data_IF_232775322354
#
_entry.id   IF_232775322354
#
_cell.length_a   1.000
_cell.length_b   1.000
_cell.length_c   1.000
_cell.angle_alpha   90.00
_cell.angle_beta   90.00
_cell.angle_gamma   90.00
#
_symmetry.space_group_name_H-M   'P 1'
#
loop_
_entity.id
_entity.type
_entity.pdbx_description
1 polymer ?
#
# COMPACT_ATOMS: atom_id res chain seq x y z
N UNK A 1 -59.55 26.08 9.54
CA UNK A 1 -58.86 24.63 10.12
C UNK A 1 -57.49 24.83 9.21
N UNK A 2 -56.80 25.16 10.31
CA UNK A 2 -55.41 25.52 9.37
C UNK A 2 -54.43 24.09 10.11
N UNK A 3 -53.67 23.14 9.25
CA UNK A 3 -53.06 21.89 9.89
C UNK A 3 -51.78 23.00 10.27
N UNK A 4 -51.49 22.16 11.18
CA UNK A 4 -50.02 22.89 12.28
C UNK A 4 -48.87 21.39 11.50
N UNK A 5 -47.78 21.51 10.49
CA UNK A 5 -47.19 20.77 9.91
C UNK A 5 -46.04 21.06 11.52
N UNK A 6 -45.38 19.66 11.36
CA UNK A 6 -44.58 19.37 12.76
C UNK A 6 -43.35 19.34 12.04
N UNK A 7 -42.63 20.10 12.46
CA UNK A 7 -41.35 20.79 12.58
C UNK A 7 -40.51 18.89 13.03
N UNK A 8 -39.81 18.21 12.32
CA UNK A 8 -39.30 16.62 12.39
C UNK A 8 -37.71 17.49 12.37
N UNK A 9 -37.06 17.54 13.70
CA UNK A 9 -35.54 17.58 13.62
C UNK A 9 -34.77 16.73 13.38
N UNK A 10 -33.48 17.24 12.33
CA UNK A 10 -32.90 16.07 11.88
C UNK A 10 -32.03 14.87 12.57
N UNK A 11 -31.32 13.56 12.52
CA UNK A 11 -31.23 12.62 13.17
C UNK A 11 -29.43 13.24 13.54
N UNK A 12 -29.36 13.15 15.02
CA UNK A 12 -28.07 13.31 15.91
C UNK A 12 -27.00 12.76 15.20
N UNK A 13 -25.83 12.98 15.19
CA UNK A 13 -24.71 12.47 14.98
C UNK A 13 -24.28 11.65 15.87
N UNK A 14 -23.33 10.31 15.41
CA UNK A 14 -22.75 9.45 16.57
C UNK A 14 -22.11 10.27 17.02
N UNK A 15 -21.58 9.93 18.20
CA UNK A 15 -20.24 10.35 19.15
C UNK A 15 -19.29 9.65 18.31
N UNK A 16 -18.24 11.01 17.97
CA UNK A 16 -16.77 10.60 17.62
C UNK A 16 -16.16 9.31 18.76
N UNK A 17 -15.56 8.54 18.26
CA UNK A 17 -14.73 7.50 19.12
C UNK A 17 -13.16 7.02 18.95
N UNK A 18 -12.62 8.06 19.17
CA UNK A 18 -11.01 8.77 19.46
C UNK A 18 -10.87 7.07 19.62
N UNK A 19 -9.41 6.84 18.55
CA UNK A 19 -8.83 5.56 18.75
C UNK A 19 -8.13 5.34 19.86
N UNK A 20 -8.11 4.30 20.40
CA UNK A 20 -7.03 4.11 21.39
C UNK A 20 -5.65 4.18 21.06
N UNK A 21 -5.18 4.68 22.39
CA UNK A 21 -3.70 4.72 22.13
C UNK A 21 -2.70 4.03 21.83
N UNK A 22 -1.90 3.77 20.78
CA UNK A 22 -1.13 2.45 21.19
C UNK A 22 0.06 2.49 21.87
N UNK A 23 -0.66 1.01 22.42
CA UNK A 23 0.39 0.20 23.13
C UNK A 23 1.84 0.84 22.89
N UNK A 24 2.72 0.86 24.19
CA UNK A 24 3.91 1.53 24.11
C UNK A 24 4.70 0.10 23.72
N UNK A 25 5.64 0.33 22.75
CA UNK A 25 6.41 -1.01 22.07
C UNK A 25 7.27 -1.52 22.97
N UNK A 26 7.27 -2.90 23.26
CA UNK A 26 8.49 -3.71 23.94
C UNK A 26 9.55 -3.48 23.36
N UNK A 27 10.81 -2.67 24.73
CA UNK A 27 11.89 -2.36 23.92
C UNK A 27 12.50 -3.95 24.31
N UNK A 28 12.93 -3.90 23.57
CA UNK A 28 13.60 -5.49 22.72
C UNK A 28 15.44 -5.11 22.98
N UNK A 29 16.33 -5.24 24.47
CA UNK A 29 17.48 -4.81 24.20
C UNK A 29 17.96 -6.43 23.28
N UNK A 30 18.71 -5.56 21.74
CA UNK A 30 19.76 -6.54 21.27
C UNK A 30 21.11 -6.00 21.92
N UNK A 31 21.84 -6.87 22.75
CA UNK A 31 23.24 -6.31 22.85
C UNK A 31 24.17 -6.06 21.70
N UNK A 32 24.90 -5.20 21.62
CA UNK A 32 25.93 -4.86 21.05
C UNK A 32 27.35 -5.71 20.90
N UNK A 33 27.39 -6.24 19.84
CA UNK A 33 29.10 -6.94 20.14
C UNK A 33 29.94 -5.83 19.57
N UNK A 34 31.35 -6.35 20.16
CA UNK A 34 32.02 -5.30 20.48
C UNK A 34 33.11 -5.20 18.92
N UNK A 35 33.17 -3.88 18.58
CA UNK A 35 34.21 -3.40 17.09
C UNK A 35 35.23 -4.33 16.96
N UNK A 36 35.20 -4.89 16.22
CA UNK A 36 36.65 -5.42 15.52
C UNK A 36 37.52 -4.55 14.75
N UNK A 37 38.81 -4.41 14.84
CA UNK A 37 39.75 -3.75 14.51
C UNK A 37 39.95 -3.58 12.97
N UNK A 38 40.66 -2.58 11.99
CA UNK A 38 40.87 -1.86 10.97
C UNK A 38 41.49 -2.93 10.53
N UNK A 39 40.98 -3.41 8.92
CA UNK A 39 41.99 -3.84 8.41
C UNK A 39 41.57 -3.41 6.73
N UNK A 40 42.52 -2.75 5.75
CA UNK A 40 43.10 -2.51 4.91
C UNK A 40 41.45 -2.92 3.47
N UNK A 41 41.88 -1.47 3.29
CA UNK A 41 40.70 -1.47 1.81
C UNK A 41 41.34 -1.96 0.61
N UNK A 42 41.03 -2.61 -0.12
CA UNK A 42 41.73 -2.60 -1.47
C UNK A 42 41.18 -1.64 -2.30
N UNK A 43 42.01 -0.84 -2.57
CA UNK A 43 42.02 -0.08 -3.70
C UNK A 43 41.44 -0.38 -4.98
N UNK A 44 40.45 0.31 -5.86
CA UNK A 44 39.71 -0.21 -7.25
C UNK A 44 38.79 -0.67 -6.99
N UNK A 45 37.63 -0.15 -7.41
CA UNK A 45 36.98 -0.03 -9.23
C UNK A 45 35.94 1.01 -9.07
N UNK A 46 36.01 2.08 -9.64
CA UNK A 46 35.16 3.05 -9.80
C UNK A 46 33.87 2.48 -10.05
N UNK A 47 32.86 2.42 -9.80
CA UNK A 47 31.56 2.07 -10.49
C UNK A 47 31.29 1.89 -12.20
N UNK A 48 31.21 1.28 -12.56
CA UNK A 48 31.00 1.26 -14.13
C UNK A 48 29.72 1.84 -14.38
N UNK A 49 29.85 3.52 -15.03
CA UNK A 49 29.32 4.23 -15.47
C UNK A 49 27.51 3.62 -16.06
N UNK A 50 26.74 3.10 -15.68
CA UNK A 50 25.39 2.55 -16.27
C UNK A 50 25.03 3.17 -17.19
N UNK A 51 25.10 2.52 -18.78
CA UNK A 51 25.19 3.64 -19.73
C UNK A 51 23.70 3.50 -19.69
N UNK A 52 23.25 4.96 -20.69
CA UNK A 52 22.07 5.31 -20.37
C UNK A 52 21.18 4.59 -20.88
N UNK A 53 20.06 4.23 -20.19
CA UNK A 53 19.06 3.67 -20.22
C UNK A 53 18.42 3.55 -22.00
N UNK A 54 18.54 2.74 -23.29
CA UNK A 54 18.73 2.63 -24.13
C UNK A 54 16.45 2.95 -24.18
N UNK A 55 16.20 3.81 -24.60
CA UNK A 55 14.56 3.69 -24.76
C UNK A 55 14.25 2.80 -25.94
N UNK A 56 13.60 1.29 -25.81
CA UNK A 56 13.28 1.06 -27.01
C UNK A 56 12.57 1.08 -27.48
N UNK A 57 12.25 1.29 -29.06
CA UNK A 57 11.33 1.79 -30.08
C UNK A 57 9.79 1.42 -29.64
N UNK A 58 9.77 0.36 -28.87
CA UNK A 58 8.09 -0.08 -28.44
C UNK A 58 8.00 0.90 -27.06
N UNK A 59 8.74 1.82 -26.68
CA UNK A 59 8.12 2.71 -25.80
C UNK A 59 8.66 4.31 -25.86
N UNK A 60 8.03 4.31 -26.95
CA UNK A 60 8.57 6.06 -27.17
C UNK A 60 7.29 6.72 -26.32
N UNK A 61 6.29 6.37 -26.82
CA UNK A 61 5.06 6.89 -25.82
C UNK A 61 4.89 7.27 -24.47
N UNK A 62 5.63 5.86 -23.67
CA UNK A 62 5.85 5.99 -22.32
C UNK A 62 6.73 7.48 -21.91
N UNK A 63 6.44 7.78 -20.11
CA UNK A 63 7.37 8.38 -19.81
C UNK A 63 9.16 7.88 -19.85
N UNK A 64 10.31 8.57 -19.76
CA UNK A 64 11.23 8.32 -19.82
C UNK A 64 11.83 7.07 -18.59
N UNK A 65 11.05 7.83 -17.15
CA UNK A 65 11.17 7.01 -16.08
C UNK A 65 10.25 5.93 -16.19
N UNK A 66 9.22 5.42 -16.93
CA UNK A 66 8.51 4.28 -16.91
C UNK A 66 9.20 3.24 -18.08
N UNK A 67 9.92 4.01 -18.99
CA UNK A 67 10.22 3.24 -19.95
C UNK A 67 11.78 2.41 -19.11
N UNK A 68 12.36 3.54 -18.35
CA UNK A 68 13.50 2.88 -17.58
C UNK A 68 13.31 1.51 -16.94
N UNK A 69 11.17 1.88 -15.73
CA UNK A 69 11.58 0.40 -15.50
C UNK A 69 11.60 -0.99 -15.98
N UNK A 70 10.48 -0.43 -17.57
CA UNK A 70 10.26 -1.45 -18.33
C UNK A 70 11.39 -2.11 -18.90
N UNK A 71 12.40 -1.12 -18.95
CA UNK A 71 13.72 -2.07 -19.52
C UNK A 71 14.52 -3.08 -18.54
N UNK A 72 14.45 -3.21 -17.17
CA UNK A 72 14.55 -4.18 -16.31
C UNK A 72 13.40 -5.21 -16.23
N UNK A 73 12.26 -4.65 -15.82
CA UNK A 73 11.23 -5.61 -15.22
C UNK A 73 10.62 -6.42 -16.58
N UNK A 74 10.25 -6.26 -17.89
CA UNK A 74 10.50 -7.39 -18.80
C UNK A 74 11.19 -8.48 -18.58
N UNK A 75 12.61 -8.41 -18.29
CA UNK A 75 13.67 -9.46 -17.61
C UNK A 75 13.37 -10.27 -16.28
N UNK A 76 13.10 -8.76 -15.45
CA UNK A 76 13.32 -9.47 -13.72
C UNK A 76 11.86 -10.04 -13.69
N UNK A 77 10.37 -9.65 -14.06
CA UNK A 77 9.62 -9.78 -13.60
C UNK A 77 8.43 -9.98 -15.00
N UNK A 78 8.94 -10.78 -15.74
CA UNK A 78 8.10 -11.05 -16.89
C UNK A 78 6.18 -11.33 -16.91
N UNK A 79 5.78 -11.55 -15.54
CA UNK A 79 4.66 -11.58 -15.68
C UNK A 79 4.15 -10.56 -15.39
N UNK A 80 4.44 -9.90 -14.44
CA UNK A 80 3.86 -8.28 -14.19
C UNK A 80 4.24 -7.57 -15.50
N UNK A 81 5.10 -7.26 -16.81
CA UNK A 81 5.31 -6.80 -17.33
C UNK A 81 4.20 -7.05 -18.86
N UNK A 82 4.17 -8.03 -19.11
CA UNK A 82 3.31 -8.72 -19.59
C UNK A 82 1.40 -8.52 -19.53
N UNK A 83 1.52 -8.56 -18.13
CA UNK A 83 -0.05 -8.28 -17.49
C UNK A 83 -0.25 -6.71 -17.68
N UNK A 84 0.71 -5.71 -17.64
CA UNK A 84 0.61 -4.13 -17.71
C UNK A 84 0.64 -4.25 -19.21
N UNK A 85 1.33 -4.68 -20.27
CA UNK A 85 1.37 -4.66 -21.39
C UNK A 85 -0.02 -5.41 -22.07
N UNK A 86 -0.73 -6.33 -21.77
CA UNK A 86 -2.13 -6.61 -22.16
C UNK A 86 -3.29 -5.20 -21.55
N UNK A 87 -2.62 -4.88 -21.02
CA UNK A 87 -4.17 -3.99 -19.63
C UNK A 87 -4.62 -2.50 -20.81
N UNK A 88 -5.04 -1.99 -20.65
CA UNK A 88 -5.46 -0.65 -21.24
C UNK A 88 -4.67 0.53 -20.43
N UNK A 89 -4.20 0.31 -19.38
CA UNK A 89 -2.91 1.19 -19.00
C UNK A 89 -2.25 1.34 -19.53
N UNK A 90 -1.67 0.23 -20.37
CA UNK A 90 -0.58 0.37 -21.64
C UNK A 90 -0.84 1.02 -22.41
N UNK A 91 -2.09 0.22 -23.35
CA UNK A 91 -2.66 1.14 -24.31
C UNK A 91 -2.82 2.92 -24.22
N UNK A 92 -3.08 3.36 -23.17
CA UNK A 92 -3.35 4.62 -22.69
C UNK A 92 -1.75 5.31 -22.08
N UNK A 93 -1.01 4.74 -22.57
CA UNK A 93 0.69 5.48 -22.46
C UNK A 93 0.55 5.34 -20.66
N UNK A 94 -0.23 5.05 -19.87
CA UNK A 94 0.48 5.04 -18.32
C UNK A 94 1.10 3.81 -18.14
N UNK A 95 2.27 3.95 -17.76
CA UNK A 95 3.60 2.92 -17.14
C UNK A 95 3.49 2.48 -16.34
N UNK A 96 4.78 2.49 -15.36
CA UNK A 96 4.74 2.31 -14.06
C UNK A 96 5.03 3.40 -13.31
N UNK A 97 5.93 3.80 -13.61
CA UNK A 97 5.91 5.12 -12.88
C UNK A 97 5.24 6.09 -12.23
N UNK A 98 4.31 6.07 -13.11
CA UNK A 98 3.00 7.00 -13.64
C UNK A 98 2.26 6.61 -12.29
N UNK A 99 1.79 5.25 -12.04
CA UNK A 99 1.06 4.51 -10.64
C UNK A 99 1.93 4.80 -9.56
N UNK A 100 3.11 4.34 -9.65
CA UNK A 100 4.03 4.16 -8.46
C UNK A 100 5.03 5.09 -8.12
N UNK A 101 5.11 6.34 -8.85
CA UNK A 101 6.22 7.48 -7.92
C UNK A 101 5.11 7.56 -6.33
N UNK A 102 6.23 8.04 -5.78
CA UNK A 102 6.17 8.44 -4.74
C UNK A 102 6.62 9.98 -4.28
N UNK A 103 6.18 10.59 -3.37
CA UNK A 103 6.88 11.79 -2.61
C UNK A 103 7.57 11.35 -1.71
N UNK A 104 9.04 11.74 -1.44
CA UNK A 104 9.99 11.39 0.05
C UNK A 104 9.57 10.81 1.17
N UNK A 105 8.61 12.08 1.33
CA UNK A 105 7.65 12.44 2.75
C UNK A 105 6.22 11.28 3.14
N UNK A 106 5.87 10.38 1.56
CA UNK A 106 5.25 9.16 1.71
C UNK A 106 5.86 8.08 2.76
N UNK A 107 5.25 7.42 3.99
CA UNK A 107 5.42 6.64 4.73
C UNK A 107 5.77 5.48 3.87
N UNK A 108 5.32 4.81 2.74
CA UNK A 108 6.07 3.89 2.10
C UNK A 108 6.94 4.35 0.70
N UNK A 109 7.19 5.31 0.87
CA UNK A 109 8.35 5.72 0.00
C UNK A 109 9.75 5.00 -0.10
N UNK A 110 9.92 4.25 -1.21
CA UNK A 110 11.59 3.93 -1.10
C UNK A 110 12.22 4.20 -2.39
N UNK A 111 14.09 4.16 -2.05
CA UNK A 111 14.63 4.58 -3.27
C UNK A 111 14.31 3.07 -4.04
N UNK A 112 14.30 2.81 -5.31
CA UNK A 112 14.35 1.56 -6.47
C UNK A 112 14.98 2.36 -7.67
N UNK A 113 15.78 2.22 -8.00
CA UNK A 113 17.47 2.86 -8.46
C UNK A 113 17.20 3.97 -8.15
N UNK A 114 17.63 4.86 -9.41
CA UNK A 114 17.31 6.13 -9.51
C UNK A 114 15.66 6.93 -9.11
N UNK A 115 14.89 5.86 -9.15
CA UNK A 115 13.45 6.95 -8.86
C UNK A 115 13.20 6.78 -7.43
N UNK A 116 12.13 7.67 -6.77
CA UNK A 116 11.66 6.74 -5.43
C UNK A 116 10.08 6.87 -6.02
N UNK A 117 9.46 5.10 -5.35
CA UNK A 117 8.59 4.86 -5.53
C UNK A 117 7.74 4.40 -4.36
N UNK A 118 6.52 4.10 -4.52
CA UNK A 118 5.68 3.29 -3.54
C UNK A 118 5.48 2.35 -4.40
N UNK A 119 5.62 0.58 -3.34
CA UNK A 119 4.96 -0.43 -4.34
C UNK A 119 3.41 -0.64 -3.69
N UNK A 120 3.14 0.17 -3.07
CA UNK A 120 1.75 0.27 -2.59
C UNK A 120 0.68 1.28 -3.68
N UNK A 121 0.21 0.74 -4.39
CA UNK A 121 -0.53 1.73 -5.46
C UNK A 121 -2.07 1.80 -4.75
N UNK A 122 -2.10 3.27 -3.81
CA UNK A 122 -3.35 3.37 -3.13
C UNK A 122 -4.71 3.64 -4.37
N UNK A 123 -6.19 3.87 -3.34
CA UNK A 123 -7.26 3.87 -4.03
C UNK A 123 -7.03 5.82 -4.38
N UNK A 124 -5.92 6.42 -3.76
CA UNK A 124 -5.88 8.33 -3.92
C UNK A 124 -4.61 8.13 -5.39
N UNK A 125 -3.98 7.46 -5.38
CA UNK A 125 -3.29 6.99 -6.28
C UNK A 125 -3.71 7.03 -7.93
N UNK A 126 -5.22 5.97 -7.55
CA UNK A 126 -5.84 5.72 -8.39
C UNK A 126 -6.73 7.09 -9.19
N UNK A 127 -6.80 7.62 -7.92
CA UNK A 127 -8.20 8.97 -7.82
C UNK A 127 -7.34 10.19 -8.78
N UNK A 128 -6.49 10.35 -8.85
CA UNK A 128 -5.25 11.21 -9.88
C UNK A 128 -6.35 11.35 -10.99
N UNK A 129 -6.50 10.25 -11.63
CA UNK A 129 -7.27 9.98 -12.93
C UNK A 129 -8.77 9.53 -12.99
N UNK A 130 -8.96 8.68 -11.93
CA UNK A 130 -10.74 7.93 -11.87
C UNK A 130 -10.91 8.61 -10.80
N UNK A 131 -11.35 9.95 -10.41
CA UNK A 131 -11.79 10.50 -9.17
C UNK A 131 -12.98 10.19 -8.99
N UNK A 132 -13.95 9.84 -10.19
CA UNK A 132 -15.51 9.60 -9.93
C UNK A 132 -15.27 7.59 -9.43
N UNK A 133 -14.32 7.47 -10.13
CA UNK A 133 -14.87 5.74 -9.41
C UNK A 133 -13.77 5.17 -8.21
N UNK A 134 -12.65 5.87 -7.90
CA UNK A 134 -12.34 6.40 -6.60
C UNK A 134 -13.91 6.96 -5.50
N UNK A 135 -14.37 8.05 -5.52
CA UNK A 135 -15.40 8.92 -5.01
C UNK A 135 -16.59 7.78 -4.18
N UNK A 136 -16.92 7.01 -5.67
CA UNK A 136 -17.93 6.05 -5.71
C UNK A 136 -17.17 4.76 -4.64
N UNK A 137 -16.18 4.30 -4.71
CA UNK A 137 -15.53 3.26 -3.95
C UNK A 137 -15.48 3.90 -2.79
N UNK A 138 -14.65 4.67 -2.91
CA UNK A 138 -14.79 5.24 -0.51
C UNK A 138 -16.31 5.48 -0.04
N UNK A 139 -17.08 5.96 -1.18
CA UNK A 139 -18.68 6.07 -0.20
C UNK A 139 -19.59 4.56 0.00
N UNK A 140 -18.48 3.31 -0.66
CA UNK A 140 -18.97 2.28 -0.48
C UNK A 140 -18.84 1.65 1.00
N UNK A 141 -19.43 0.34 1.34
CA UNK A 141 -19.10 -0.23 2.30
C UNK A 141 -17.77 -1.19 2.18
N UNK A 142 -17.51 -1.49 0.61
CA UNK A 142 -16.41 -2.34 0.40
C UNK A 142 -14.99 -1.47 0.70
N UNK A 143 -15.03 -0.07 1.18
CA UNK A 143 -14.10 0.69 1.02
C UNK A 143 -13.41 0.56 2.70
N UNK A 144 -14.65 0.52 3.59
CA UNK A 144 -14.74 0.10 5.07
C UNK A 144 -14.60 -0.91 5.33
N UNK A 145 -14.59 -2.40 4.55
CA UNK A 145 -15.27 -3.67 4.95
C UNK A 145 -14.24 -4.21 5.61
N UNK A 146 -12.88 -4.22 5.95
CA UNK A 146 -11.30 -4.74 6.35
C UNK A 146 -11.68 -3.79 8.02
N UNK A 147 -12.54 -3.10 8.38
CA UNK A 147 -12.89 -2.41 10.18
C UNK A 147 -13.51 -3.54 10.87
N UNK A 148 -14.35 -5.00 10.54
CA UNK A 148 -14.68 -5.90 10.65
C UNK A 148 -13.41 -6.25 11.90
N UNK A 149 -12.12 -6.61 11.02
CA UNK A 149 -11.29 -7.23 11.69
C UNK A 149 -10.78 -6.67 13.02
N UNK A 150 -11.16 -5.66 13.32
CA UNK A 150 -10.65 -5.09 14.93
C UNK A 150 -12.04 -4.68 15.44
N UNK A 151 -13.23 -4.73 15.03
CA UNK A 151 -14.56 -4.58 15.54
C UNK A 151 -15.17 -5.28 16.82
N UNK A 152 -15.59 -4.30 17.59
CA UNK A 152 -16.47 -5.27 18.54
C UNK A 152 -17.45 -6.51 18.32
N UNK A 153 -18.00 -6.55 16.90
CA UNK A 153 -18.35 -7.76 16.13
C UNK A 153 -18.22 -8.80 15.78
N UNK A 154 -16.63 -8.65 16.02
CA UNK A 154 -15.46 -9.62 15.46
C UNK A 154 -15.40 -10.38 16.65
N UNK A 155 -15.93 -9.96 18.14
CA UNK A 155 -15.19 -10.65 19.28
C UNK A 155 -15.94 -12.48 19.72
N UNK A 156 -16.55 -12.84 18.89
CA UNK A 156 -16.57 -13.80 18.59
C UNK A 156 -16.10 -14.49 18.22
N UNK A 157 -15.01 -14.38 16.52
CA UNK A 157 -14.42 -14.97 16.02
C UNK A 157 -13.42 -14.57 16.97
N UNK A 158 -12.60 -13.51 17.26
CA UNK A 158 -11.14 -12.98 17.83
C UNK A 158 -11.38 -14.04 19.40
N UNK A 159 -12.44 -14.13 20.07
CA UNK A 159 -12.59 -14.15 21.55
C UNK A 159 -13.01 -15.37 22.24
N UNK A 160 -14.03 -15.87 21.45
CA UNK A 160 -14.97 -16.95 21.75
C UNK A 160 -15.04 -18.20 21.17
N UNK A 161 -14.94 -18.25 20.08
CA UNK A 161 -14.44 -19.16 19.04
C UNK A 161 -13.14 -19.27 18.39
N UNK A 162 -12.03 -18.23 18.85
CA UNK A 162 -11.09 -18.52 18.52
C UNK A 162 -10.06 -18.22 19.70
N UNK A 163 -8.67 -18.24 19.71
CA UNK A 163 -8.07 -17.58 20.67
C UNK A 163 -6.93 -17.22 20.39
N UNK A 164 -5.41 -16.50 20.38
CA UNK A 164 -4.21 -15.97 19.66
C UNK A 164 -3.11 -17.00 19.63
N UNK A 165 -3.56 -18.22 19.23
CA UNK A 165 -2.88 -19.64 19.76
C UNK A 165 -2.15 -19.21 17.71
N UNK A 166 -2.63 -18.60 17.12
CA UNK A 166 -1.74 -19.13 15.90
C UNK A 166 -1.27 -17.13 15.39
N UNK A 167 0.01 -17.58 15.84
CA UNK A 167 1.32 -16.08 15.92
C UNK A 167 0.07 -15.13 16.40
N UNK A 168 -0.42 -14.74 17.51
CA UNK A 168 -0.63 -14.01 18.35
C UNK A 168 -2.52 -13.14 17.13
N UNK A 169 -2.94 -14.00 16.53
CA UNK A 169 -4.09 -13.60 16.00
C UNK A 169 -5.03 -15.07 16.23
N UNK A 170 -6.48 -14.73 15.93
CA UNK A 170 -7.35 -16.01 15.64
C UNK A 170 -6.98 -16.61 14.79
N UNK A 171 -7.18 -18.01 14.73
CA UNK A 171 -6.98 -19.14 13.77
C UNK A 171 -8.06 -19.17 12.98
N UNK A 172 -9.71 -18.70 12.98
CA UNK A 172 -11.26 -18.16 12.81
C UNK A 172 -10.81 -17.09 11.87
N UNK A 173 -9.96 -16.06 12.52
CA UNK A 173 -10.43 -15.36 11.89
C UNK A 173 -9.10 -15.34 10.78
N UNK A 174 -8.42 -15.57 11.05
CA UNK A 174 -7.36 -15.61 9.90
C UNK A 174 -7.46 -16.41 8.89
N UNK A 175 -8.55 -17.86 9.19
CA UNK A 175 -8.84 -18.65 7.94
C UNK A 175 -10.36 -18.12 7.30
N UNK A 176 -11.12 -17.50 8.30
CA UNK A 176 -12.13 -17.17 7.54
C UNK A 176 -12.17 -15.39 7.53
N UNK A 177 -12.51 -14.09 8.21
CA UNK A 177 -12.77 -13.56 7.88
C UNK A 177 -11.55 -12.44 7.04
N UNK A 178 -10.45 -12.52 7.37
CA UNK A 178 -9.12 -11.81 6.97
C UNK A 178 -9.18 -12.45 5.29
N UNK A 179 -9.61 -14.22 4.78
CA UNK A 179 -9.06 -14.46 3.55
C UNK A 179 -10.21 -13.43 2.69
N UNK A 180 -11.10 -12.95 3.25
CA UNK A 180 -12.19 -11.88 2.72
C UNK A 180 -12.00 -10.52 2.92
N UNK A 181 -11.77 -10.06 3.78
CA UNK A 181 -11.72 -8.95 4.39
C UNK A 181 -10.06 -7.88 4.84
N UNK A 182 -9.42 -8.92 4.30
CA UNK A 182 -7.86 -8.63 4.22
C UNK A 182 -7.25 -9.05 5.38
N UNK A 183 -5.91 -7.50 5.02
CA UNK A 183 -4.89 -7.61 6.64
C UNK A 183 -4.86 -6.45 6.67
N UNK A 184 -4.02 -5.78 7.61
CA UNK A 184 -3.57 -4.57 7.85
C UNK A 184 -2.21 -4.60 7.87
N UNK A 185 -1.85 -3.48 6.59
CA UNK A 185 -0.63 -3.72 5.55
C UNK A 185 -0.04 -2.60 6.45
N UNK A 186 1.23 -2.59 7.15
CA UNK A 186 1.99 -2.06 8.14
C UNK A 186 3.02 -1.08 7.05
N UNK A 187 3.45 -0.17 7.10
CA UNK A 187 3.95 1.03 6.16
C UNK A 187 4.97 1.88 7.45
N UNK A 188 6.52 1.66 6.94
CA UNK A 188 7.59 2.19 7.85
C UNK A 188 8.18 3.68 7.63
#
# INVERSE_FOLDING_TARGET
>A
MAAAEQHVPPPSQPPEVEPPEAAPAAEGTVDAAPAGTEAGAPEGTVPEEEKPVEILEGFKNLSRESAECVSCHREKTPGIYQMWGDSKHYAANVGCYECHKADPSDKDAIKHKDHIISVIVSPKDCGQCHEKATAEFDASHHASAGNILGSLDNVLAEVVQGAPLLNGTSPVVTMGCAGCHGSIVRVE
#
